data_IF_915232166471
#
_entry.id   IF_915232166471
#
_cell.length_a   1.000
_cell.length_b   1.000
_cell.length_c   1.000
_cell.angle_alpha   90.00
_cell.angle_beta   90.00
_cell.angle_gamma   90.00
#
_symmetry.space_group_name_H-M   'P 1'
#
loop_
_entity.id
_entity.type
_entity.pdbx_description
1 polymer ?
#
# COMPACT_ATOMS: atom_id res chain seq x y z
N UNK A 1 2.13 2.27 -15.69
CA UNK A 1 1.77 3.90 -16.40
C UNK A 1 1.20 4.59 -15.22
N UNK A 2 1.25 3.89 -13.71
CA UNK A 2 0.73 4.69 -12.60
C UNK A 2 1.56 4.29 -11.34
N UNK A 3 1.87 5.05 -10.68
CA UNK A 3 2.95 4.78 -9.60
C UNK A 3 1.42 5.59 -8.42
N UNK A 4 1.29 4.57 -7.62
CA UNK A 4 0.06 4.92 -6.34
C UNK A 4 1.21 4.64 -5.06
N UNK A 5 0.74 5.08 -3.99
CA UNK A 5 1.28 5.26 -2.66
C UNK A 5 0.38 5.20 -1.59
N UNK A 6 0.71 4.67 -0.12
CA UNK A 6 -0.10 4.60 0.54
C UNK A 6 0.40 5.77 1.45
N UNK A 7 -0.55 6.70 2.70
CA UNK A 7 -0.21 7.73 3.34
C UNK A 7 0.86 6.82 4.70
N UNK A 8 1.22 6.91 5.18
CA UNK A 8 2.55 8.63 4.75
C UNK A 8 3.54 8.18 4.04
N UNK A 9 4.24 7.40 4.70
CA UNK A 9 6.01 6.90 4.62
C UNK A 9 6.29 6.18 3.30
N UNK A 10 5.52 5.56 2.59
CA UNK A 10 5.43 5.27 0.93
C UNK A 10 5.56 6.10 0.43
N UNK A 11 5.26 7.69 0.45
CA UNK A 11 4.98 8.33 -0.22
C UNK A 11 6.42 9.08 -1.04
N UNK A 12 7.64 8.76 0.03
CA UNK A 12 8.98 9.65 0.23
C UNK A 12 9.07 8.41 -1.11
N UNK A 13 9.26 7.05 -1.22
CA UNK A 13 9.67 6.05 -1.91
C UNK A 13 8.87 6.38 -3.48
N UNK A 14 7.63 6.16 -3.35
CA UNK A 14 6.39 6.38 -4.50
C UNK A 14 7.04 8.17 -5.25
N UNK A 15 6.76 8.80 -4.49
CA UNK A 15 7.39 10.11 -5.04
C UNK A 15 8.60 10.19 -6.33
N UNK A 16 9.46 9.19 -5.33
CA UNK A 16 11.22 9.50 -5.96
C UNK A 16 10.85 8.19 -7.77
N UNK A 17 10.27 7.18 -7.37
CA UNK A 17 9.71 6.47 -8.42
C UNK A 17 9.07 6.74 -9.41
N UNK A 18 7.96 7.52 -9.19
CA UNK A 18 6.81 8.39 -9.94
C UNK A 18 7.52 9.36 -10.66
N UNK A 19 9.23 10.04 -9.90
CA UNK A 19 9.67 11.33 -10.89
C UNK A 19 10.67 10.36 -11.48
N UNK A 20 10.82 9.34 -11.44
CA UNK A 20 12.35 8.86 -12.03
C UNK A 20 11.86 8.16 -13.59
N UNK A 21 10.71 7.78 -13.26
CA UNK A 21 10.31 7.42 -14.55
C UNK A 21 8.70 7.32 -14.97
N UNK A 22 8.82 9.09 -14.91
CA UNK A 22 8.38 9.95 -15.51
C UNK A 22 6.60 9.38 -15.48
N UNK A 23 6.31 8.73 -14.28
CA UNK A 23 4.43 8.46 -14.53
C UNK A 23 3.90 9.32 -13.04
N UNK A 24 2.92 9.36 -13.51
CA UNK A 24 1.69 9.88 -12.68
C UNK A 24 1.31 9.73 -11.24
N UNK A 25 1.77 10.18 -10.40
CA UNK A 25 1.32 9.79 -8.86
C UNK A 25 -0.04 9.91 -8.26
N UNK A 26 -0.45 8.65 -7.79
CA UNK A 26 -1.91 8.84 -6.88
C UNK A 26 -1.78 8.60 -5.49
N UNK A 27 -2.17 9.41 -4.86
CA UNK A 27 -2.22 9.18 -2.86
C UNK A 27 -3.70 8.38 -3.13
N UNK A 28 -3.10 7.41 -1.83
CA UNK A 28 -4.45 6.67 -1.37
C UNK A 28 -3.66 7.76 0.15
N UNK A 29 -4.78 8.53 0.85
CA UNK A 29 -4.99 8.61 1.89
C UNK A 29 -6.17 8.27 3.08
N UNK A 30 -5.70 9.06 4.70
CA UNK A 30 -6.66 8.48 5.37
C UNK A 30 -8.07 9.74 4.99
N UNK A 31 -8.93 9.23 5.66
CA UNK A 31 -10.51 9.98 5.10
C UNK A 31 -9.96 11.66 5.64
N UNK A 32 -10.43 12.42 4.59
CA UNK A 32 -10.70 13.80 5.01
C UNK A 32 -9.44 14.17 4.58
N UNK A 33 -8.64 13.79 4.16
CA UNK A 33 -7.09 14.17 3.29
C UNK A 33 -6.76 14.67 2.00
N UNK A 34 -7.83 14.33 1.21
CA UNK A 34 -7.98 14.77 -0.07
C UNK A 34 -8.94 15.68 -0.29
N UNK A 35 -8.56 16.41 -1.29
CA UNK A 35 -9.63 17.40 -2.37
C UNK A 35 -10.54 16.64 -2.67
N UNK A 36 -11.91 16.98 -3.29
CA UNK A 36 -12.47 16.37 -3.92
C UNK A 36 -13.58 15.37 -3.54
N UNK A 37 -14.73 15.03 -4.41
CA UNK A 37 -14.80 13.44 -3.95
C UNK A 37 -14.04 12.41 -4.25
N UNK A 38 -14.23 11.31 -3.37
CA UNK A 38 -13.68 9.96 -3.02
C UNK A 38 -14.08 9.06 -3.21
N UNK A 39 -13.55 7.87 -3.55
CA UNK A 39 -13.68 6.43 -3.37
C UNK A 39 -13.33 6.11 -1.85
N UNK A 40 -13.58 5.37 -1.01
CA UNK A 40 -13.55 4.68 0.11
C UNK A 40 -12.96 3.22 0.33
N UNK A 41 -12.48 2.46 0.93
CA UNK A 41 -12.49 1.67 1.39
C UNK A 41 -12.01 1.60 2.73
N UNK A 42 -12.85 0.49 3.84
CA UNK A 42 -12.42 0.21 5.07
C UNK A 42 -12.50 -0.82 5.17
N UNK A 43 -11.19 -1.01 6.32
CA UNK A 43 -10.62 -2.23 6.92
C UNK A 43 -10.45 -2.77 8.13
N UNK A 44 -10.17 -3.83 8.58
CA UNK A 44 -9.97 -3.90 9.88
C UNK A 44 -8.40 -4.08 10.20
N UNK A 45 -7.84 -3.27 11.59
CA UNK A 45 -6.73 -3.81 12.37
C UNK A 45 -6.67 -4.46 13.29
N UNK A 46 -6.07 -4.85 14.04
CA UNK A 46 -5.90 -5.28 15.22
C UNK A 46 -7.08 -4.88 16.29
N UNK A 47 -6.48 -3.35 16.23
CA UNK A 47 -7.45 -2.63 17.32
C UNK A 47 -8.57 -1.61 16.95
N UNK A 48 -9.29 -1.91 16.00
CA UNK A 48 -10.49 -0.95 15.38
C UNK A 48 -10.20 -1.38 13.72
N UNK A 49 -11.33 -0.63 13.28
CA UNK A 49 -11.61 0.13 11.92
C UNK A 49 -10.99 0.84 11.45
N UNK A 50 -10.04 0.75 10.02
CA UNK A 50 -9.28 2.26 9.67
C UNK A 50 -10.13 2.39 8.17
N UNK A 51 -10.02 3.67 7.19
CA UNK A 51 -10.15 3.35 6.09
C UNK A 51 -9.11 3.63 4.94
N UNK A 52 -9.38 3.82 3.91
CA UNK A 52 -8.04 4.85 3.37
C UNK A 52 -8.78 5.51 2.27
N UNK A 53 -8.90 6.18 1.10
CA UNK A 53 -9.40 7.10 0.12
C UNK A 53 -8.26 7.32 -1.22
N UNK A 54 -9.03 7.45 -2.38
CA UNK A 54 -8.58 8.13 -3.59
C UNK A 54 -9.63 8.63 -4.14
N UNK A 55 -8.56 9.63 -4.84
CA UNK A 55 -9.78 11.06 -5.49
C UNK A 55 -10.87 9.86 -6.87
N UNK A 56 -11.69 10.26 -6.68
CA UNK A 56 -12.38 10.42 -7.89
C UNK A 56 -12.10 10.70 -9.39
N UNK A 57 -11.58 11.71 -9.50
CA UNK A 57 -11.52 12.44 -10.72
C UNK A 57 -10.19 11.81 -10.96
N UNK A 58 -9.54 10.84 -10.07
CA UNK A 58 -8.30 10.49 -11.13
C UNK A 58 -8.64 9.99 -12.56
N UNK A 59 -7.57 10.27 -13.35
CA UNK A 59 -7.29 9.67 -14.59
C UNK A 59 -6.97 8.45 -14.30
N UNK A 60 -8.01 7.56 -14.83
CA UNK A 60 -7.09 5.97 -14.67
C UNK A 60 -8.12 4.82 -15.48
N UNK A 61 -7.09 4.19 -16.81
CA UNK A 61 -8.36 3.43 -17.62
C UNK A 61 -7.66 1.83 -17.23
N UNK A 62 -9.06 1.05 -17.20
CA UNK A 62 -8.88 -0.33 -16.75
C UNK A 62 -7.69 -1.15 -17.41
N UNK A 63 -7.00 -0.48 -18.11
CA UNK A 63 -5.58 -1.15 -18.42
C UNK A 63 -4.72 -0.83 -18.02
N UNK A 64 -4.55 0.36 -17.55
CA UNK A 64 -3.52 0.70 -16.89
C UNK A 64 -3.17 -0.65 -15.97
N UNK A 65 -1.45 -0.38 -15.89
CA UNK A 65 -0.78 -1.08 -14.99
C UNK A 65 -0.27 -0.26 -13.72
N UNK A 66 -0.49 -0.61 -12.78
CA UNK A 66 0.01 0.08 -11.21
C UNK A 66 0.68 -0.47 -10.48
N UNK A 67 1.71 0.21 -10.21
CA UNK A 67 2.61 0.11 -8.66
C UNK A 67 1.91 0.56 -7.63
N UNK A 68 1.75 0.08 -6.39
CA UNK A 68 1.62 0.86 -5.19
C UNK A 68 2.58 0.15 -4.40
N UNK A 69 2.89 1.58 -3.97
CA UNK A 69 4.57 1.85 -2.73
C UNK A 69 4.06 1.84 -1.81
N UNK A 70 4.39 1.57 -0.49
CA UNK A 70 4.17 1.11 0.43
C UNK A 70 6.34 1.38 1.20
N UNK A 71 6.21 1.67 2.44
CA UNK A 71 7.48 1.35 3.04
C UNK A 71 7.49 0.14 4.08
N UNK A 72 6.63 -0.51 3.95
CA UNK A 72 6.25 -1.94 5.28
C UNK A 72 5.14 -2.59 4.84
N UNK A 73 5.20 -4.13 4.44
CA UNK A 73 3.90 -4.72 4.75
C UNK A 73 3.77 -5.28 6.10
N UNK A 74 2.69 -5.46 6.92
CA UNK A 74 2.53 -6.26 8.40
C UNK A 74 1.72 -7.07 7.90
N UNK A 75 0.42 -7.04 8.48
CA UNK A 75 -1.09 -7.99 8.07
C UNK A 75 -1.45 -8.07 6.43
N UNK A 76 -0.67 -7.24 5.86
CA UNK A 76 -1.24 -6.82 4.51
C UNK A 76 -2.56 -5.91 4.46
N UNK A 77 -3.49 -5.58 5.51
CA UNK A 77 -5.13 -5.14 5.25
C UNK A 77 -5.03 -3.87 4.92
N UNK A 78 -3.72 -2.40 4.71
CA UNK A 78 -3.80 -1.19 4.26
C UNK A 78 -3.49 -1.34 2.42
N UNK A 79 -2.76 -2.10 2.50
CA UNK A 79 -2.05 -2.49 0.66
C UNK A 79 -3.18 -3.44 0.12
N UNK A 80 -3.63 -4.23 0.80
CA UNK A 80 -5.26 -4.65 0.41
C UNK A 80 -6.09 -4.22 -0.05
N UNK A 81 -6.73 -3.10 0.56
CA UNK A 81 -7.56 -2.11 0.54
C UNK A 81 -7.21 -0.92 -0.43
N UNK A 82 -6.27 -0.79 -0.43
CA UNK A 82 -5.44 0.22 -1.73
C UNK A 82 -5.41 -0.45 -2.56
N UNK A 83 -5.15 -1.62 -2.91
CA UNK A 83 -5.36 -2.54 -4.11
C UNK A 83 -7.25 -2.98 -4.83
N UNK A 84 -7.93 -2.98 -3.94
CA UNK A 84 -9.08 -3.16 -3.91
C UNK A 84 -10.16 -1.45 -4.15
N UNK A 85 -9.44 -0.41 -4.03
CA UNK A 85 -10.16 0.90 -4.22
C UNK A 85 -9.71 0.59 -6.03
N UNK A 86 -8.66 0.27 -6.57
CA UNK A 86 -8.42 0.00 -8.04
C UNK A 86 -9.57 -1.21 -9.01
N UNK A 87 -9.08 -2.20 -8.54
CA UNK A 87 -10.19 -3.27 -9.16
C UNK A 87 -11.36 -3.08 -8.71
N UNK A 88 -12.00 -2.09 -7.85
CA UNK A 88 -13.20 -2.10 -7.68
C UNK A 88 -14.06 -0.73 -8.43
N UNK A 89 -13.38 0.50 -8.32
CA UNK A 89 -13.61 1.78 -8.85
C UNK A 89 -13.26 2.25 -10.39
N UNK A 90 -12.07 1.36 -10.77
CA UNK A 90 -11.58 1.95 -11.73
C UNK A 90 -11.85 0.26 -12.97
N UNK A 91 -12.11 -0.91 -12.46
CA UNK A 91 -12.24 -1.83 -12.98
C UNK A 91 -10.42 -2.60 -13.72
N UNK A 92 -9.76 -2.11 -12.71
CA UNK A 92 -8.46 -2.69 -13.03
C UNK A 92 -8.40 -4.18 -12.61
N UNK A 93 -7.41 -4.87 -13.51
CA UNK A 93 -7.52 -6.53 -13.24
C UNK A 93 -6.32 -6.22 -11.80
N UNK A 94 -7.11 -7.39 -11.74
CA UNK A 94 -5.68 -7.88 -10.05
C UNK A 94 -4.44 -8.13 -11.03
N UNK A 95 -4.34 -8.64 -11.92
CA UNK A 95 -3.10 -8.95 -12.57
C UNK A 95 -2.56 -7.47 -13.33
N UNK A 96 -2.79 -6.62 -13.31
CA UNK A 96 -2.17 -5.43 -13.46
C UNK A 96 -2.11 -4.70 -12.60
N UNK A 97 -1.77 -4.70 -10.92
CA UNK A 97 -1.42 -4.75 -9.77
C UNK A 97 -0.45 -5.10 -9.46
N UNK A 98 0.99 -4.45 -9.24
CA UNK A 98 2.38 -4.85 -8.36
C UNK A 98 1.61 -4.12 -6.95
N UNK A 99 2.11 -4.86 -5.92
CA UNK A 99 2.46 -3.59 -4.82
C UNK A 99 3.50 -4.44 -4.44
N UNK A 100 4.46 -3.19 -3.88
CA UNK A 100 6.49 -3.36 -3.53
C UNK A 100 6.39 -2.48 -2.35
N UNK A 101 6.82 -2.96 -1.24
CA UNK A 101 7.44 -2.49 0.17
C UNK A 101 8.83 -2.84 -0.16
N UNK A 102 9.39 -1.70 1.00
CA UNK A 102 10.74 -1.68 0.93
C UNK A 102 10.76 -3.22 2.11
N UNK A 103 10.04 -3.41 3.05
CA UNK A 103 9.77 -4.01 4.33
C UNK A 103 8.93 -5.04 4.25
N UNK A 104 9.15 -6.18 4.43
CA UNK A 104 8.33 -7.21 4.79
C UNK A 104 8.60 -7.64 6.39
N UNK A 105 7.06 -7.90 6.99
CA UNK A 105 7.18 -8.78 8.56
C UNK A 105 6.71 -10.11 8.10
N UNK A 106 7.54 -10.82 7.65
CA UNK A 106 6.93 -12.07 7.36
C UNK A 106 5.72 -13.07 8.47
N UNK A 107 6.35 -12.58 9.89
CA UNK A 107 5.84 -13.07 11.39
C UNK A 107 4.39 -12.98 11.39
N UNK A 108 4.25 -11.77 10.19
CA UNK A 108 2.54 -11.16 10.54
C UNK A 108 1.81 -11.47 9.32
N UNK A 109 2.62 -12.12 8.57
CA UNK A 109 1.81 -12.95 7.39
C UNK A 109 0.83 -11.83 6.34
N UNK A 110 1.36 -10.73 6.18
CA UNK A 110 0.66 -9.95 5.14
C UNK A 110 0.80 -10.42 3.96
N UNK A 111 2.20 -10.39 3.58
CA UNK A 111 2.77 -10.63 1.66
C UNK A 111 1.96 -11.82 1.42
N UNK A 112 1.82 -12.84 2.44
CA UNK A 112 1.12 -14.36 1.79
C UNK A 112 -0.34 -14.14 1.75
N UNK A 113 -0.79 -13.07 2.76
CA UNK A 113 -2.27 -12.43 2.41
C UNK A 113 -2.48 -12.04 1.47
N UNK A 114 -1.71 -11.12 0.77
CA UNK A 114 -1.38 -10.62 -0.25
C UNK A 114 -1.56 -11.42 -1.61
N UNK A 115 -0.70 -12.16 -1.53
CA UNK A 115 -0.90 -13.50 -2.59
C UNK A 115 -2.16 -14.24 -3.06
N UNK A 116 -2.62 -14.69 -1.86
CA UNK A 116 -3.76 -15.16 -1.43
C UNK A 116 -4.71 -14.59 -1.75
N UNK A 117 -5.09 -13.15 -2.12
CA UNK A 117 -5.91 -12.14 -2.42
C UNK A 117 -5.73 -12.01 -4.37
N UNK A 118 -4.70 -12.86 -4.63
CA UNK A 118 -4.25 -13.14 -6.25
C UNK A 118 -3.82 -12.10 -6.46
N UNK A 119 -3.29 -10.73 -5.70
CA UNK A 119 -2.52 -9.74 -6.05
C UNK A 119 -0.47 -10.18 -6.24
N UNK A 120 -0.30 -9.21 -6.67
CA UNK A 120 1.40 -9.55 -7.08
C UNK A 120 2.29 -8.62 -5.76
N UNK A 121 2.99 -9.22 -5.23
CA UNK A 121 3.51 -8.37 -4.35
C UNK A 121 5.23 -9.15 -4.11
N UNK A 122 6.21 -8.30 -4.55
CA UNK A 122 7.98 -7.67 -4.13
C UNK A 122 7.96 -7.13 -2.85
N UNK A 123 8.81 -7.57 -1.89
CA UNK A 123 9.53 -6.54 -1.26
C UNK A 123 10.97 -6.84 -1.25
N UNK A 124 11.59 -5.93 -0.68
CA UNK A 124 13.43 -5.97 -1.12
C UNK A 124 14.25 -6.44 0.01
N UNK A 125 13.35 -6.61 1.74
CA UNK A 125 14.03 -7.01 2.50
C UNK A 125 12.80 -7.84 3.56
N UNK A 126 13.58 -8.98 4.26
CA UNK A 126 12.70 -9.10 5.04
C UNK A 126 12.93 -9.21 6.77
N UNK A 127 12.23 -9.39 7.70
CA UNK A 127 12.41 -8.81 9.07
C UNK A 127 11.38 -10.00 9.76
N UNK A 128 12.18 -10.57 10.20
CA UNK A 128 11.79 -11.77 11.14
C UNK A 128 11.93 -11.05 12.50
N UNK A 129 10.87 -11.48 13.10
CA UNK A 129 10.46 -10.84 14.49
C UNK A 129 11.99 -11.74 15.67
N UNK A 130 12.83 -11.24 15.67
CA UNK A 130 13.60 -11.53 16.87
C UNK A 130 13.12 -10.68 18.17
N UNK A 131 12.15 -11.35 19.09
CA UNK A 131 12.13 -10.19 20.67
C UNK A 131 13.47 -9.87 20.76
N UNK A 132 14.36 -10.47 21.11
CA UNK A 132 15.89 -9.67 21.28
C UNK A 132 16.12 -8.49 20.46
N UNK A 133 15.90 -8.25 19.26
CA UNK A 133 16.11 -7.17 18.50
C UNK A 133 15.10 -6.34 19.02
N UNK A 134 13.67 -6.32 18.86
CA UNK A 134 12.53 -5.81 19.31
C UNK A 134 12.94 -4.68 20.43
N UNK A 135 13.33 -5.93 21.41
CA UNK A 135 14.09 -5.06 22.65
C UNK A 135 14.95 -4.32 22.92
N UNK A 136 16.18 -4.96 21.89
CA UNK A 136 16.89 -3.72 21.64
C UNK A 136 16.62 -2.53 20.88
N UNK A 137 15.71 -2.62 20.05
CA UNK A 137 15.44 -1.34 18.84
C UNK A 137 14.27 -0.55 20.03
N UNK A 138 13.64 -1.22 20.97
CA UNK A 138 12.71 -0.50 21.99
C UNK A 138 13.68 0.67 23.01
N UNK A 139 14.18 -0.33 23.40
CA UNK A 139 14.96 0.37 24.44
C UNK A 139 15.74 1.86 24.09
N UNK A 140 16.25 1.60 22.40
CA UNK A 140 17.10 2.41 22.19
C UNK A 140 16.13 3.90 21.75
N UNK A 141 15.43 3.55 21.81
CA UNK A 141 13.86 4.41 21.09
C UNK A 141 13.20 5.35 22.68
N UNK A 142 12.98 4.81 23.35
CA UNK A 142 13.12 5.49 24.89
C UNK A 142 14.47 5.70 25.68
#
# INVERSE_FOLDING_TARGET
DIVASIESRGFIFAGTIARDLSLPFVLARKPGKLPNKTYRKSFNLEYGSTSIEIQKNTKIDKDHKIIIVDDLVATGGTAIACAELFTKNFNISKSNILIVCVIDLPDLGGSNLIAKRGYQIKTLMEFWFNLKIFYSIYNWVL
#
